data_IF_307484413541
#
_entry.id   IF_307484413541
#
_cell.length_a   1.000
_cell.length_b   1.000
_cell.length_c   1.000
_cell.angle_alpha   90.00
_cell.angle_beta   90.00
_cell.angle_gamma   90.00
#
_symmetry.space_group_name_H-M   'P 1'
#
loop_
_entity.id
_entity.type
_entity.pdbx_description
1 polymer ?
#
# COMPACT_ATOMS: atom_id res chain seq x y z
N UNK A 1 14.29 6.92 28.45
CA UNK A 1 15.25 5.39 27.75
C UNK A 1 13.90 4.07 27.51
N UNK A 2 12.75 4.04 29.16
CA UNK A 2 11.73 3.41 28.54
C UNK A 2 11.01 4.18 27.16
N UNK A 3 10.69 4.94 27.16
CA UNK A 3 9.97 5.61 25.77
C UNK A 3 10.47 5.32 24.78
N UNK A 4 11.96 5.41 24.30
CA UNK A 4 13.05 5.15 23.66
C UNK A 4 12.81 3.72 22.83
N UNK A 5 12.75 2.88 24.09
CA UNK A 5 12.67 0.85 23.63
C UNK A 5 11.17 0.84 23.45
N UNK A 6 10.54 1.15 23.50
CA UNK A 6 9.40 1.38 23.34
C UNK A 6 8.54 1.59 21.90
N UNK A 7 8.98 2.56 21.39
CA UNK A 7 8.93 3.39 20.02
C UNK A 7 9.76 2.20 19.26
N UNK A 8 11.01 1.74 19.45
CA UNK A 8 12.02 1.00 18.93
C UNK A 8 11.32 0.27 18.56
N UNK A 9 10.96 -0.97 19.39
CA UNK A 9 9.95 -2.13 19.27
C UNK A 9 8.74 -1.88 18.39
N UNK A 10 7.93 -0.98 18.55
CA UNK A 10 6.82 -0.66 17.85
C UNK A 10 7.38 -0.82 16.53
N UNK A 11 8.39 -0.13 15.82
CA UNK A 11 8.83 0.35 15.20
C UNK A 11 9.61 -1.17 14.23
N UNK A 12 10.11 -1.97 15.04
CA UNK A 12 10.75 -3.32 14.67
C UNK A 12 9.47 -4.00 14.34
N UNK A 13 8.24 -4.09 15.24
CA UNK A 13 7.26 -5.14 14.95
C UNK A 13 6.51 -4.81 13.65
N UNK A 14 6.36 -3.70 13.41
CA UNK A 14 5.43 -3.43 11.81
C UNK A 14 6.81 -2.85 10.62
N UNK A 15 7.99 -2.67 10.93
CA UNK A 15 9.22 -2.53 9.98
C UNK A 15 9.05 -2.88 8.61
N UNK A 16 8.78 -4.14 8.67
CA UNK A 16 8.62 -4.95 6.63
C UNK A 16 7.43 -4.45 6.14
N UNK A 17 6.25 -4.27 7.68
CA UNK A 17 4.64 -3.77 6.60
C UNK A 17 4.80 -1.81 6.44
N UNK A 18 5.41 -1.37 6.70
CA UNK A 18 5.64 0.05 6.94
C UNK A 18 6.53 0.49 5.72
N UNK A 19 7.66 -0.46 5.71
CA UNK A 19 8.44 -0.37 4.22
C UNK A 19 7.81 -0.94 3.31
N UNK A 20 7.14 -1.75 3.28
CA UNK A 20 6.26 -2.33 2.09
C UNK A 20 4.69 -0.90 1.44
N UNK A 21 4.33 -0.61 2.85
CA UNK A 21 2.98 0.48 2.44
C UNK A 21 3.93 1.87 1.94
N UNK A 22 4.65 2.30 2.27
CA UNK A 22 5.50 3.47 1.67
C UNK A 22 5.79 3.35 0.53
N UNK A 23 6.69 1.74 -0.05
CA UNK A 23 6.88 1.40 -1.65
C UNK A 23 5.74 1.59 -2.27
N UNK A 24 4.52 0.53 -1.79
CA UNK A 24 3.10 0.97 -2.37
C UNK A 24 2.42 2.15 -2.90
N UNK A 25 2.84 2.62 -1.63
CA UNK A 25 1.85 4.26 -2.27
C UNK A 25 2.46 5.03 -2.85
N UNK A 26 4.15 4.84 -3.09
CA UNK A 26 5.13 5.61 -3.62
C UNK A 26 4.79 5.04 -5.47
N UNK A 27 4.75 4.17 -5.87
CA UNK A 27 4.67 2.85 -6.84
C UNK A 27 2.84 3.25 -7.35
N UNK A 28 1.99 3.42 -6.45
CA UNK A 28 1.09 3.53 -6.93
C UNK A 28 0.51 5.00 -7.64
N UNK A 29 1.29 6.03 -6.66
CA UNK A 29 1.57 7.52 -7.06
C UNK A 29 1.81 7.47 -8.53
N UNK A 30 3.02 7.05 -8.74
CA UNK A 30 3.93 7.21 -9.72
C UNK A 30 3.00 6.43 -10.89
N UNK A 31 2.52 5.35 -10.79
CA UNK A 31 1.78 4.11 -12.37
C UNK A 31 0.59 5.07 -12.52
N UNK A 32 -0.30 5.97 -11.35
CA UNK A 32 -1.52 7.10 -11.34
C UNK A 32 -1.04 8.03 -12.39
N UNK A 33 -0.01 8.33 -12.10
CA UNK A 33 0.84 9.74 -12.88
C UNK A 33 0.71 9.46 -14.52
N UNK A 34 1.29 8.06 -14.77
CA UNK A 34 1.61 7.25 -15.94
C UNK A 34 0.38 7.16 -16.66
N UNK A 35 -0.96 6.92 -16.05
CA UNK A 35 -1.61 6.06 -16.47
C UNK A 35 -2.77 6.98 -16.88
N UNK A 36 -2.49 8.59 -16.20
CA UNK A 36 -3.06 9.63 -16.18
C UNK A 36 -2.84 9.92 -17.63
N UNK A 37 -2.00 10.17 -18.37
CA UNK A 37 -1.24 10.59 -19.89
C UNK A 37 -1.66 9.83 -20.53
N UNK A 38 -2.36 8.59 -20.25
CA UNK A 38 -2.50 7.26 -21.41
C UNK A 38 -3.79 7.78 -21.70
N UNK A 39 -4.83 7.69 -23.36
CA UNK A 39 -6.13 8.26 -23.41
C UNK A 39 -6.65 6.92 -22.83
N UNK A 40 -7.20 7.36 -22.15
CA UNK A 40 -8.31 6.78 -21.42
C UNK A 40 -9.55 6.28 -21.86
N UNK A 41 -9.73 4.68 -21.48
CA UNK A 41 -11.10 3.94 -21.69
C UNK A 41 -11.73 4.22 -20.42
N UNK A 42 -12.81 4.34 -19.90
CA UNK A 42 -13.49 4.11 -18.59
C UNK A 42 -13.01 3.37 -18.15
N UNK A 43 -12.46 2.09 -18.21
CA UNK A 43 -11.76 0.97 -17.15
C UNK A 43 -10.29 1.76 -16.91
N UNK A 44 -10.14 2.62 -17.43
CA UNK A 44 -8.89 3.39 -16.85
C UNK A 44 -8.87 4.15 -15.65
N UNK A 45 -10.47 4.97 -15.84
CA UNK A 45 -10.67 5.30 -14.43
C UNK A 45 -11.21 5.22 -13.43
N UNK A 46 -11.36 3.61 -13.37
CA UNK A 46 -11.66 2.90 -12.57
C UNK A 46 -10.65 2.38 -11.47
N UNK A 47 -9.53 2.19 -12.53
CA UNK A 47 -8.40 1.59 -12.17
C UNK A 47 -7.42 2.80 -11.41
N UNK A 48 -7.64 3.92 -11.78
CA UNK A 48 -7.18 5.04 -11.30
C UNK A 48 -7.69 5.54 -9.72
N UNK A 49 -9.34 5.63 -9.71
CA UNK A 49 -9.82 5.35 -8.31
C UNK A 49 -9.00 4.35 -7.52
N UNK A 50 -8.74 2.96 -7.96
CA UNK A 50 -7.99 1.88 -6.94
C UNK A 50 -7.12 1.86 -6.59
N UNK A 51 -6.15 2.30 -7.41
CA UNK A 51 -4.92 2.95 -7.24
C UNK A 51 -4.82 4.08 -6.15
N UNK A 52 -5.59 5.19 -6.38
CA UNK A 52 -5.83 5.91 -5.46
C UNK A 52 -6.28 5.81 -3.93
N UNK A 53 -7.01 4.67 -4.29
CA UNK A 53 -7.62 4.12 -2.69
C UNK A 53 -6.19 3.38 -2.44
N UNK A 54 -5.62 2.87 -2.97
CA UNK A 54 -4.92 2.06 -2.63
C UNK A 54 -3.51 2.54 -2.06
N UNK A 55 -3.19 3.58 -2.44
CA UNK A 55 -2.04 4.72 -1.93
C UNK A 55 -2.67 5.91 -1.17
N UNK A 56 -3.49 5.76 -0.53
CA UNK A 56 -4.27 6.68 0.63
C UNK A 56 -4.40 5.64 1.29
N UNK A 57 -4.55 4.23 1.65
CA UNK A 57 -4.76 3.18 2.73
C UNK A 57 -3.46 2.77 3.18
N UNK A 58 -2.43 3.01 1.83
CA UNK A 58 -0.83 2.46 2.52
C UNK A 58 -0.06 3.43 3.19
N UNK A 59 -0.62 5.30 3.04
CA UNK A 59 -0.23 6.08 3.91
C UNK A 59 -1.22 5.93 5.43
N UNK A 60 -2.39 5.77 5.63
CA UNK A 60 -2.69 5.85 6.66
C UNK A 60 -2.24 4.72 8.02
N UNK A 61 -2.46 3.52 7.11
CA UNK A 61 -1.83 2.16 7.88
C UNK A 61 -0.14 2.17 8.18
N UNK A 62 0.44 3.06 7.40
CA UNK A 62 1.79 3.05 7.45
C UNK A 62 2.13 4.39 8.76
N UNK A 63 1.10 5.02 8.92
CA UNK A 63 1.09 6.68 10.20
C UNK A 63 0.68 5.38 11.36
N UNK A 64 -0.41 4.65 11.03
CA UNK A 64 -1.26 4.23 12.29
C UNK A 64 0.04 2.85 12.54
N UNK A 65 0.46 2.46 12.27
CA UNK A 65 1.82 1.68 12.35
C UNK A 65 2.83 2.09 12.98
N UNK A 66 3.05 3.35 12.63
CA UNK A 66 4.51 3.79 12.62
C UNK A 66 4.62 4.22 14.72
N UNK A 67 2.41 4.97 14.84
CA UNK A 67 2.33 5.75 16.17
C UNK A 67 1.77 4.29 17.36
N UNK A 68 1.85 3.27 16.16
CA UNK A 68 1.15 1.85 17.61
C UNK A 68 -0.12 2.36 17.97
N UNK A 69 -0.96 2.66 16.75
CA UNK A 69 -2.30 2.84 17.21
C UNK A 69 -2.84 1.46 17.45
N UNK A 70 -3.81 1.79 18.35
CA UNK A 70 -5.04 0.56 18.36
C UNK A 70 -5.44 -0.14 17.14
N UNK A 71 -5.55 0.64 16.46
CA UNK A 71 -6.40 0.35 14.76
C UNK A 71 -5.69 -0.49 13.76
N UNK A 72 -4.36 -0.38 14.06
CA UNK A 72 -2.80 -0.50 13.27
C UNK A 72 -3.12 -2.18 12.72
N UNK A 73 -3.47 -2.97 13.41
CA UNK A 73 -4.19 -4.11 12.57
C UNK A 73 -5.06 -4.33 11.54
N UNK A 74 -6.04 -3.81 11.91
CA UNK A 74 -7.26 -3.79 11.12
C UNK A 74 -7.06 -2.40 10.32
N UNK A 75 -6.38 -1.67 10.39
CA UNK A 75 -6.04 -0.79 9.19
C UNK A 75 -4.84 -2.00 8.20
N UNK A 76 -3.70 -2.17 8.44
CA UNK A 76 -3.37 -3.26 7.86
C UNK A 76 -4.18 -4.05 7.18
N UNK A 77 -5.13 -4.94 7.71
CA UNK A 77 -5.88 -5.92 7.01
C UNK A 77 -6.48 -5.12 6.16
N UNK A 78 -7.50 -4.18 6.09
CA UNK A 78 -8.62 -3.50 5.04
C UNK A 78 -6.93 -3.47 4.32
N UNK A 79 -5.85 -2.61 4.04
CA UNK A 79 -4.83 -2.30 3.07
C UNK A 79 -4.60 -3.31 2.39
N UNK A 80 -4.34 -4.71 3.20
CA UNK A 80 -3.88 -5.91 2.21
C UNK A 80 -4.89 -5.90 1.41
N UNK A 81 -5.93 -5.98 1.64
CA UNK A 81 -7.30 -5.89 0.56
C UNK A 81 -7.28 -4.97 -0.90
N UNK A 82 -7.47 -3.81 -0.41
CA UNK A 82 -7.33 -3.33 -1.45
C UNK A 82 -6.03 -3.24 -2.24
N UNK A 83 -4.68 -3.51 -1.54
CA UNK A 83 -3.62 -3.67 -2.19
C UNK A 83 -4.07 -5.01 -3.34
N UNK A 84 -4.62 -6.05 -2.37
CA UNK A 84 -4.70 -7.28 -3.24
C UNK A 84 -5.67 -6.81 -4.60
N UNK A 85 -6.79 -6.43 -4.82
CA UNK A 85 -7.56 -5.29 -5.75
C UNK A 85 -6.69 -4.56 -6.85
N UNK A 86 -6.16 -3.82 -6.27
CA UNK A 86 -5.27 -2.88 -6.97
C UNK A 86 -3.92 -3.95 -7.63
N UNK A 87 -3.30 -5.30 -7.16
CA UNK A 87 -2.43 -5.56 -7.73
C UNK A 87 -3.29 -6.06 -8.61
N UNK A 88 -4.26 -7.09 -9.16
CA UNK A 88 -4.72 -7.46 -9.66
C UNK A 88 -5.79 -6.77 -11.09
N UNK A 89 -5.57 -5.70 -10.69
CA UNK A 89 -6.36 -4.59 -11.66
C UNK A 89 -5.27 -4.07 -12.62
N UNK A 90 -4.16 -3.74 -11.65
CA UNK A 90 -2.84 -3.94 -12.50
C UNK A 90 -2.24 -4.93 -13.21
N UNK A 91 -2.31 -5.91 -13.01
CA UNK A 91 -2.50 -6.94 -13.65
C UNK A 91 -2.57 -6.88 -15.08
N UNK A 92 -4.00 -6.49 -15.31
CA UNK A 92 -5.07 -6.80 -16.30
C UNK A 92 -4.64 -5.79 -17.21
N UNK A 93 -3.68 -4.24 -16.87
CA UNK A 93 -3.58 -3.53 -17.42
C UNK A 93 -2.43 -3.13 -18.29
N UNK A 94 -1.17 -4.45 -17.79
CA UNK A 94 -0.20 -4.40 -19.01
C UNK A 94 1.05 -4.07 -18.32
N UNK A 95 1.87 -4.55 -19.10
CA UNK A 95 3.19 -4.01 -18.64
C UNK A 95 3.66 -2.94 -18.25
N UNK A 96 3.32 -1.41 -18.15
CA UNK A 96 3.27 -0.61 -17.83
C UNK A 96 2.77 -0.16 -16.23
N UNK A 97 1.98 -1.11 -15.69
CA UNK A 97 1.71 -1.40 -14.60
C UNK A 97 1.96 -2.30 -13.57
N UNK A 98 3.33 -3.07 -14.40
CA UNK A 98 3.94 -4.15 -13.51
C UNK A 98 4.13 -4.05 -12.26
N UNK A 99 5.23 -2.86 -12.13
CA UNK A 99 5.66 -2.62 -11.04
C UNK A 99 4.92 -1.85 -9.57
N UNK A 100 3.79 -1.84 -9.98
CA UNK A 100 2.50 -1.17 -9.09
C UNK A 100 2.09 -2.47 -8.88
N UNK A 101 1.81 -3.58 -9.31
CA UNK A 101 1.30 -4.67 -9.06
C UNK A 101 2.41 -5.07 -8.25
N UNK A 102 3.24 -5.66 -8.37
CA UNK A 102 4.56 -6.08 -7.38
C UNK A 102 4.56 -5.09 -6.30
N UNK A 103 4.61 -4.26 -6.18
CA UNK A 103 4.45 -3.24 -5.05
C UNK A 103 3.50 -3.86 -4.40
N UNK A 104 1.96 -3.73 -4.84
CA UNK A 104 0.74 -4.02 -3.91
C UNK A 104 0.93 -5.39 -3.64
N UNK A 105 1.02 -6.38 -4.54
CA UNK A 105 1.22 -7.79 -3.86
C UNK A 105 2.24 -7.95 -2.49
N UNK A 106 3.56 -7.30 -2.66
CA UNK A 106 4.07 -7.32 -0.86
C UNK A 106 3.72 -6.66 -0.20
N UNK A 107 3.00 -5.42 -0.58
CA UNK A 107 2.58 -4.87 0.64
C UNK A 107 1.24 -5.56 0.98
N UNK A 108 0.72 -6.25 0.61
CA UNK A 108 -0.64 -6.92 0.82
C UNK A 108 0.40 -8.11 1.65
N UNK A 109 1.02 -8.68 1.26
CA UNK A 109 1.90 -9.80 2.29
C UNK A 109 2.74 -9.63 3.56
N UNK A 110 3.21 -8.33 3.18
CA UNK A 110 3.77 -7.81 4.68
C UNK A 110 2.56 -7.12 5.51
N UNK A 111 1.23 -6.64 5.21
CA UNK A 111 0.62 -6.29 6.21
C UNK A 111 -0.41 -7.51 6.81
N UNK A 112 -0.39 -8.78 6.20
CA UNK A 112 -1.30 -9.99 6.52
C UNK A 112 -0.10 -10.54 7.62
N UNK A 113 0.89 -10.24 7.54
CA UNK A 113 1.94 -11.09 8.19
C UNK A 113 2.31 -10.39 9.98
N UNK A 114 1.95 -9.42 9.92
CA UNK A 114 2.24 -8.86 10.99
C UNK A 114 1.04 -9.52 12.08
N UNK A 115 1.90 -9.68 12.83
CA UNK A 115 1.20 -10.74 13.80
C UNK A 115 0.29 -9.92 15.20
#
# INVERSE_FOLDING_TARGET
MTEHLTATRAGERFAVAIAAATDCHQACIEALSWGLQQRGEPAHLLHARLMLDCAQMCDAARDMMLRSSDFAHQAAALTADVCERCATSCERMGEGMAGCARACRACADACRAIG
#
